data_IF_113739532395
#
_entry.id   IF_113739532395
#
_cell.length_a   1.000
_cell.length_b   1.000
_cell.length_c   1.000
_cell.angle_alpha   90.00
_cell.angle_beta   90.00
_cell.angle_gamma   90.00
#
_symmetry.space_group_name_H-M   'P 1'
#
loop_
_entity.id
_entity.type
_entity.pdbx_description
1 polymer ?
#
# COMPACT_ATOMS: atom_id res chain seq x y z
N UNK A 1 31.95 -16.61 12.20
CA UNK A 1 31.36 -16.17 13.21
C UNK A 1 30.21 -15.21 11.69
N UNK A 2 29.11 -15.81 12.20
CA UNK A 2 27.93 -15.25 11.20
C UNK A 2 27.61 -13.52 11.76
N UNK A 3 27.93 -12.64 10.89
CA UNK A 3 27.31 -11.34 10.96
C UNK A 3 26.20 -11.90 10.84
N UNK A 4 25.13 -11.58 12.59
CA UNK A 4 23.75 -11.32 12.09
C UNK A 4 23.44 -9.51 11.50
N UNK A 5 23.07 -10.06 10.47
CA UNK A 5 22.51 -9.25 9.25
C UNK A 5 21.12 -8.36 9.99
N UNK A 6 21.54 -7.50 10.39
CA UNK A 6 19.94 -6.67 10.94
C UNK A 6 19.15 -6.29 10.49
N UNK A 7 18.14 -7.48 9.51
CA UNK A 7 17.23 -7.76 8.48
C UNK A 7 16.89 -6.52 9.28
N UNK A 8 16.48 -5.64 10.34
CA UNK A 8 15.74 -4.74 10.90
C UNK A 8 15.52 -3.37 10.32
N UNK A 9 17.63 -2.87 10.29
CA UNK A 9 18.10 -1.91 9.99
C UNK A 9 17.89 -1.82 8.75
N UNK A 10 18.13 -3.28 7.58
CA UNK A 10 17.81 -3.53 6.31
C UNK A 10 16.44 -3.15 5.61
N UNK A 11 15.86 -3.25 6.08
CA UNK A 11 14.28 -3.06 6.46
C UNK A 11 14.10 -1.66 6.42
N UNK A 12 14.41 -1.20 7.57
CA UNK A 12 14.33 0.90 7.61
C UNK A 12 15.07 1.23 6.74
N UNK A 13 16.57 1.39 6.35
CA UNK A 13 16.92 2.15 5.48
C UNK A 13 16.32 1.69 3.70
N UNK A 14 15.97 0.45 3.59
CA UNK A 14 15.16 0.14 2.32
C UNK A 14 13.85 0.57 2.62
N UNK A 15 12.90 1.24 3.34
CA UNK A 15 12.07 1.50 3.77
C UNK A 15 12.12 3.13 3.50
N UNK A 16 13.19 3.63 4.00
CA UNK A 16 13.52 5.35 3.39
C UNK A 16 13.65 5.58 2.16
N UNK A 17 14.05 4.61 1.46
CA UNK A 17 14.51 4.77 -0.29
C UNK A 17 13.80 4.23 -0.73
N UNK A 18 12.17 3.84 -0.77
CA UNK A 18 11.15 3.42 -1.01
C UNK A 18 10.73 4.97 -2.17
N UNK A 19 10.51 4.62 -3.31
CA UNK A 19 9.99 5.59 -4.25
C UNK A 19 8.08 5.52 -4.29
N UNK A 20 7.73 6.33 -3.96
CA UNK A 20 5.95 6.46 -3.54
C UNK A 20 5.75 6.61 -5.57
N UNK A 21 4.74 5.81 -5.46
CA UNK A 21 4.23 5.53 -6.65
C UNK A 21 3.27 6.20 -7.33
N UNK A 22 1.79 5.83 -6.66
CA UNK A 22 0.63 5.95 -6.71
C UNK A 22 -0.17 5.55 -5.46
N UNK A 23 -1.16 5.73 -5.62
CA UNK A 23 -2.46 5.63 -4.34
C UNK A 23 -3.67 5.14 -5.55
N UNK A 24 -4.62 4.50 -4.26
CA UNK A 24 -5.68 3.91 -5.19
C UNK A 24 -7.07 3.46 -3.98
N UNK A 25 -8.00 4.58 -4.26
CA UNK A 25 -8.69 3.74 -3.37
C UNK A 25 -9.44 2.69 -3.77
N UNK A 26 -10.30 2.31 -2.55
CA UNK A 26 -10.90 0.76 -2.73
C UNK A 26 -12.21 1.15 -1.83
N UNK A 27 -12.95 0.34 -2.11
CA UNK A 27 -14.16 -0.09 -0.91
C UNK A 27 -14.17 -1.85 -0.94
N UNK A 28 -14.26 -1.89 0.76
CA UNK A 28 -14.51 -3.64 0.77
C UNK A 28 -15.12 -3.73 1.47
N UNK A 29 -15.98 -5.00 0.97
CA UNK A 29 -17.42 -5.03 1.67
C UNK A 29 -17.08 -5.79 2.91
N UNK A 30 -18.07 -5.13 4.18
CA UNK A 30 -17.76 -5.45 5.49
C UNK A 30 -18.76 -6.67 5.71
N UNK A 31 -18.05 -7.84 6.26
CA UNK A 31 -19.58 -8.95 6.53
C UNK A 31 -19.79 -8.67 7.64
N UNK A 32 -19.40 -7.34 8.85
CA UNK A 32 -20.18 -7.11 9.62
C UNK A 32 -21.58 -6.13 9.32
N UNK A 33 -21.01 -5.08 8.49
CA UNK A 33 -21.99 -4.13 8.46
C UNK A 33 -22.85 -4.36 6.96
N UNK A 34 -24.17 -3.48 6.60
CA UNK A 34 -24.52 -3.44 5.04
C UNK A 34 -23.84 -2.33 4.64
N UNK A 35 -23.11 -1.69 4.85
CA UNK A 35 -22.16 -0.91 4.26
C UNK A 35 -20.73 -1.52 4.02
N UNK A 36 -20.31 -1.24 2.40
CA UNK A 36 -18.51 -1.51 2.59
C UNK A 36 -17.61 -0.39 3.29
N UNK A 37 -16.88 -0.82 3.76
CA UNK A 37 -15.79 0.46 4.43
C UNK A 37 -14.84 0.64 2.68
N UNK A 38 -14.07 2.16 3.16
CA UNK A 38 -13.53 2.69 2.12
C UNK A 38 -12.33 2.43 2.84
N UNK A 39 -11.04 2.28 1.89
CA UNK A 39 -9.99 2.40 2.20
C UNK A 39 -9.19 3.00 0.82
N UNK A 40 -7.78 3.07 1.33
CA UNK A 40 -7.14 3.96 0.41
C UNK A 40 -5.44 3.10 0.28
N UNK A 41 -5.62 2.78 -0.77
CA UNK A 41 -3.63 1.79 -0.99
C UNK A 41 -2.90 2.43 -1.57
N UNK A 42 -1.57 2.84 -0.64
CA UNK A 42 -0.33 3.45 -1.22
C UNK A 42 0.50 2.36 -1.47
N UNK A 43 1.23 2.88 -2.42
CA UNK A 43 2.01 2.02 -3.28
C UNK A 43 3.45 2.82 -3.75
N UNK A 44 4.32 2.08 -2.97
CA UNK A 44 5.78 2.45 -3.15
C UNK A 44 6.69 1.38 -4.15
N UNK A 45 7.66 1.59 -4.64
CA UNK A 45 9.04 0.45 -4.99
C UNK A 45 10.28 1.01 -4.52
N UNK A 46 10.84 -0.06 -4.42
CA UNK A 46 12.10 0.02 -4.07
C UNK A 46 12.74 -1.43 -5.46
N UNK A 47 13.68 -0.40 -6.47
CA UNK A 47 14.23 -1.52 -7.28
C UNK A 47 16.21 -1.50 -7.03
N UNK A 48 16.06 -2.53 -7.35
CA UNK A 48 17.62 -2.56 -6.66
C UNK A 48 18.36 -2.50 -8.02
N UNK A 49 20.34 -2.38 -8.10
CA UNK A 49 20.81 -2.02 -9.43
C UNK A 49 20.81 -2.94 -10.40
N UNK A 50 20.32 -4.51 -10.01
CA UNK A 50 20.26 -5.82 -10.86
C UNK A 50 18.57 -5.20 -11.56
N UNK A 51 18.18 -4.64 -11.14
CA UNK A 51 16.60 -4.79 -12.11
C UNK A 51 15.63 -5.38 -11.24
N UNK A 52 15.82 -6.60 -10.33
CA UNK A 52 15.17 -6.52 -9.21
C UNK A 52 14.55 -5.84 -8.51
N UNK A 53 13.58 -5.96 -7.39
CA UNK A 53 12.92 -5.13 -6.76
C UNK A 53 11.51 -5.73 -5.85
N UNK A 54 11.03 -4.37 -4.95
CA UNK A 54 9.77 -5.25 -4.26
C UNK A 54 8.96 -3.97 -4.24
N UNK A 55 7.80 -3.97 -4.43
CA UNK A 55 6.29 -2.64 -4.12
C UNK A 55 5.76 -2.96 -2.46
N UNK A 56 5.69 -1.95 -1.94
CA UNK A 56 5.60 -1.81 -0.66
C UNK A 56 4.19 -1.40 -0.91
N UNK A 57 2.93 -2.14 -0.38
CA UNK A 57 1.84 -2.07 -0.86
C UNK A 57 0.81 -1.42 1.06
N UNK A 58 0.85 0.02 1.11
CA UNK A 58 0.23 0.08 2.66
C UNK A 58 -0.99 0.19 2.47
N UNK A 59 -1.93 -0.83 2.86
CA UNK A 59 -3.51 -0.76 3.12
C UNK A 59 -4.10 0.29 4.67
N UNK A 60 -4.86 1.32 4.33
CA UNK A 60 -5.52 2.01 5.32
C UNK A 60 -6.93 1.87 5.23
N UNK A 61 -7.92 1.44 6.05
CA UNK A 61 -8.88 1.21 6.30
C UNK A 61 -9.81 2.15 7.34
N UNK A 62 -10.60 2.88 6.96
CA UNK A 62 -11.76 3.85 7.25
C UNK A 62 -12.37 3.29 8.71
N UNK A 63 -11.98 2.93 9.53
CA UNK A 63 -13.05 1.97 10.40
C UNK A 63 -14.44 2.86 11.23
N UNK A 64 -14.18 4.27 10.82
CA UNK A 64 -14.94 5.10 11.23
C UNK A 64 -14.91 5.04 12.50
N UNK A 65 -14.35 4.83 13.65
CA UNK A 65 -13.97 4.48 14.89
C UNK A 65 -14.77 3.51 15.29
N UNK A 66 -15.06 3.04 14.73
CA UNK A 66 -15.82 1.19 15.34
C UNK A 66 -14.60 0.43 15.05
N UNK A 67 -13.83 0.27 16.67
CA UNK A 67 -12.85 -0.95 16.85
C UNK A 67 -13.79 -2.12 17.02
N UNK A 68 -14.68 -2.24 16.44
CA UNK A 68 -15.60 -3.98 16.60
C UNK A 68 -15.11 -4.43 14.97
N UNK A 69 -14.95 -3.44 14.31
CA UNK A 69 -14.69 -3.94 12.96
C UNK A 69 -13.45 -4.26 12.60
N UNK A 70 -12.65 -4.26 13.90
CA UNK A 70 -11.21 -4.49 13.52
C UNK A 70 -10.95 -6.15 12.95
N UNK A 71 -11.81 -6.80 13.82
CA UNK A 71 -11.22 -8.58 14.27
C UNK A 71 -11.62 -9.04 12.66
N UNK A 72 -12.22 -8.17 11.94
CA UNK A 72 -12.55 -9.32 10.68
C UNK A 72 -10.94 -8.72 9.69
N UNK A 73 -10.53 -7.83 9.68
CA UNK A 73 -9.58 -7.38 8.50
C UNK A 73 -8.69 -8.41 8.63
N UNK A 74 -8.21 -8.90 9.72
CA UNK A 74 -6.18 -9.73 9.58
C UNK A 74 -7.02 -11.19 9.01
N UNK A 75 -7.94 -11.69 9.33
CA UNK A 75 -8.49 -13.07 8.47
C UNK A 75 -8.87 -12.91 7.17
N UNK A 76 -8.84 -11.76 6.17
CA UNK A 76 -9.09 -11.11 5.41
C UNK A 76 -7.56 -11.48 4.24
N UNK A 77 -6.77 -10.28 5.11
CA UNK A 77 -5.56 -10.26 4.88
C UNK A 77 -4.67 -11.52 4.63
N UNK A 78 -5.20 -12.43 5.39
CA UNK A 78 -4.12 -14.11 5.11
C UNK A 78 -4.93 -14.88 4.13
N UNK A 79 -5.96 -14.01 3.34
CA UNK A 79 -6.21 -14.81 2.02
C UNK A 79 -5.16 -14.32 0.50
N UNK A 80 -4.38 -13.44 1.22
CA UNK A 80 -3.08 -13.10 0.65
C UNK A 80 -1.73 -13.43 1.10
N UNK A 81 -1.12 -14.91 0.72
CA UNK A 81 -0.50 -15.47 1.18
C UNK A 81 0.76 -15.64 -0.15
N UNK A 82 1.65 -16.25 0.43
CA UNK A 82 3.01 -16.78 -0.49
C UNK A 82 2.49 -17.46 -1.58
N UNK A 83 1.47 -18.33 -1.40
CA UNK A 83 1.29 -19.49 -2.11
C UNK A 83 0.19 -19.23 -3.19
N UNK A 84 -1.16 -18.45 -2.50
CA UNK A 84 -1.67 -17.69 -3.39
C UNK A 84 -1.49 -16.61 -4.49
N UNK A 85 -0.26 -16.01 -4.17
CA UNK A 85 0.17 -15.14 -5.00
C UNK A 85 1.10 -15.50 -5.90
N UNK A 86 1.79 -16.50 -5.34
CA UNK A 86 2.75 -17.49 -6.44
C UNK A 86 1.80 -18.20 -7.90
N UNK A 87 0.62 -18.26 -7.17
CA UNK A 87 0.12 -19.30 -8.54
C UNK A 87 -0.66 -18.33 -9.10
N UNK A 88 -0.77 -17.22 -8.81
CA UNK A 88 -1.44 -15.28 -9.53
C UNK A 88 -0.67 -14.99 -10.84
N UNK A 89 0.19 -14.27 -9.91
CA UNK A 89 1.20 -13.34 -10.24
C UNK A 89 2.37 -14.07 -11.04
N UNK A 90 2.63 -15.18 -11.23
CA UNK A 90 3.55 -16.30 -11.63
C UNK A 90 5.09 -16.18 -11.39
N UNK A 91 5.98 -16.55 -12.81
CA UNK A 91 7.31 -16.83 -11.92
C UNK A 91 7.90 -15.74 -12.16
N UNK A 92 7.99 -14.37 -12.12
CA UNK A 92 8.28 -13.13 -11.84
C UNK A 92 8.20 -12.94 -10.32
N UNK A 93 7.34 -13.07 -9.74
CA UNK A 93 6.98 -13.11 -8.58
C UNK A 93 7.94 -14.09 -7.52
N UNK A 94 8.66 -13.46 -6.43
CA UNK A 94 9.73 -14.23 -5.81
C UNK A 94 8.97 -14.64 -4.12
N UNK A 95 8.57 -13.39 -3.58
CA UNK A 95 8.21 -13.44 -2.21
C UNK A 95 7.34 -12.63 -1.86
N UNK A 96 6.61 -13.03 -0.88
CA UNK A 96 5.64 -11.95 0.39
C UNK A 96 6.46 -11.83 1.12
N UNK A 97 6.48 -10.90 1.96
CA UNK A 97 6.57 -10.33 3.44
C UNK A 97 5.88 -9.38 4.05
N UNK A 98 5.37 -10.11 4.87
CA UNK A 98 4.19 -9.38 5.83
C UNK A 98 4.93 -8.46 7.05
N UNK A 99 4.79 -7.46 6.65
CA UNK A 99 5.60 -6.29 7.32
C UNK A 99 4.89 -6.01 8.93
N UNK A 100 4.96 -6.53 9.83
CA UNK A 100 4.51 -5.62 10.72
C UNK A 100 4.23 -4.39 11.49
N UNK A 101 3.15 -3.37 11.12
CA UNK A 101 3.56 -2.11 11.78
C UNK A 101 3.59 -1.80 12.82
N UNK A 102 4.50 -0.95 13.28
CA UNK A 102 4.54 -0.57 14.55
C UNK A 102 3.41 -0.83 15.36
N UNK A 103 3.05 -1.75 16.86
CA UNK A 103 1.70 -1.39 17.43
C UNK A 103 2.05 -0.13 17.85
N UNK A 104 2.58 1.12 17.89
CA UNK A 104 2.07 2.30 18.34
C UNK A 104 1.35 2.75 16.93
N UNK A 105 0.94 2.46 16.03
CA UNK A 105 -0.21 2.75 15.47
C UNK A 105 -1.75 2.03 15.69
N UNK A 106 -1.87 1.63 16.77
CA UNK A 106 -2.96 0.97 17.18
C UNK A 106 -4.15 1.89 17.41
N UNK A 107 -4.68 2.78 16.44
CA UNK A 107 -6.04 3.85 15.92
C UNK A 107 -7.03 2.62 15.82
N UNK A 108 -8.10 3.11 17.02
CA UNK A 108 -9.69 2.64 16.78
C UNK A 108 -10.40 3.20 15.45
N UNK A 109 -10.12 4.04 14.86
CA UNK A 109 -10.05 4.66 13.42
C UNK A 109 -9.60 3.76 12.21
N UNK A 110 -8.44 3.56 12.00
CA UNK A 110 -7.81 2.78 11.37
C UNK A 110 -7.08 1.53 11.25
N UNK A 111 -7.87 0.58 10.44
CA UNK A 111 -6.89 -0.53 10.32
C UNK A 111 -5.83 -0.35 9.27
N UNK A 112 -4.56 -0.49 9.63
CA UNK A 112 -3.35 -0.68 8.44
C UNK A 112 -3.16 -2.32 8.57
N UNK A 113 -2.26 -2.44 7.03
CA UNK A 113 -1.59 -3.65 7.02
C UNK A 113 -1.02 -3.42 6.09
N UNK A 114 0.34 -3.44 5.83
CA UNK A 114 1.61 -3.56 4.91
C UNK A 114 2.11 -4.85 4.45
N UNK A 115 2.37 -5.01 2.78
CA UNK A 115 2.71 -6.00 2.54
C UNK A 115 3.66 -5.57 0.80
N UNK A 116 4.84 -6.35 1.28
CA UNK A 116 6.00 -6.40 0.40
C UNK A 116 5.61 -7.46 -0.54
N UNK A 117 5.93 -6.88 -1.66
CA UNK A 117 5.64 -8.22 -2.91
C UNK A 117 7.18 -7.73 -3.97
N UNK A 118 8.16 -9.10 -3.22
CA UNK A 118 9.26 -9.15 -4.13
C UNK A 118 8.97 -9.60 -5.42
N UNK A 119 9.70 -9.19 -6.69
CA UNK A 119 9.98 -9.58 -8.06
C UNK A 119 11.77 -9.34 -8.83
N UNK A 120 11.63 -10.58 -9.36
CA UNK A 120 12.90 -10.83 -10.06
C UNK A 120 13.20 -9.87 -11.02
N UNK A 121 12.25 -9.15 -11.53
CA UNK A 121 12.16 -7.87 -12.15
C UNK A 121 11.21 -7.18 -12.31
N UNK A 122 11.35 -5.62 -11.39
CA UNK A 122 10.50 -4.55 -11.33
C UNK A 122 10.93 -2.86 -12.19
N UNK A 123 12.04 -2.70 -12.20
CA UNK A 123 12.36 -1.65 -13.48
C UNK A 123 11.75 -1.48 -14.28
N UNK A 124 11.25 -0.03 -14.91
CA UNK A 124 10.34 -0.04 -16.33
C UNK A 124 9.13 -0.85 -16.04
N UNK A 125 8.64 -2.13 -15.63
CA UNK A 125 7.57 -2.86 -15.06
C UNK A 125 6.56 -2.19 -14.41
N UNK A 126 6.94 -1.65 -13.60
CA UNK A 126 5.95 -1.41 -12.00
C UNK A 126 4.66 -0.90 -12.64
N UNK A 127 4.20 -0.12 -13.71
CA UNK A 127 3.01 0.79 -13.42
C UNK A 127 2.02 -0.88 -14.38
N UNK A 128 2.57 -1.34 -15.39
CA UNK A 128 2.27 -2.71 -15.98
C UNK A 128 1.84 -4.03 -14.90
N UNK A 129 2.82 -4.47 -14.46
CA UNK A 129 2.65 -5.30 -12.70
C UNK A 129 1.63 -5.06 -12.08
N UNK A 130 1.71 -3.66 -11.77
CA UNK A 130 0.76 -3.29 -10.89
C UNK A 130 -1.15 -3.41 -11.62
N UNK A 131 -1.12 -2.56 -12.47
CA UNK A 131 -2.44 -2.51 -13.40
C UNK A 131 -2.59 -4.03 -14.16
N UNK A 132 -2.39 -4.72 -14.30
CA UNK A 132 -2.19 -5.88 -15.35
C UNK A 132 -2.61 -6.81 -14.60
N UNK A 133 -1.65 -7.16 -12.95
CA UNK A 133 -1.75 -8.20 -12.79
C UNK A 133 -1.90 -7.88 -10.67
N UNK A 134 -1.29 -7.11 -9.88
CA UNK A 134 -0.85 -7.23 -8.70
C UNK A 134 -2.59 -6.52 -8.38
N UNK A 135 -2.94 -5.50 -8.81
CA UNK A 135 -4.08 -5.08 -8.26
C UNK A 135 -5.42 -5.65 -8.30
N UNK A 136 -5.70 -6.30 -9.66
CA UNK A 136 -6.59 -7.71 -10.07
C UNK A 136 -6.78 -8.91 -8.95
N UNK A 137 -5.29 -9.62 -8.86
CA UNK A 137 -4.94 -10.57 -7.88
C UNK A 137 -5.61 -9.97 -6.19
N UNK A 138 -5.12 -8.71 -6.49
CA UNK A 138 -5.84 -8.22 -4.06
C UNK A 138 -6.86 -8.18 -4.28
N UNK A 139 -7.76 -7.59 -5.97
CA UNK A 139 -9.06 -7.53 -6.02
C UNK A 139 -9.89 -8.77 -5.15
N UNK A 140 -8.88 -10.06 -6.00
CA UNK A 140 -9.83 -11.10 -6.12
C UNK A 140 -9.76 -11.92 -4.61
N UNK A 141 -8.42 -11.64 -4.27
CA UNK A 141 -7.94 -12.72 -2.84
C UNK A 141 -8.84 -11.77 -1.83
N UNK A 142 -8.82 -10.32 -1.84
CA UNK A 142 -9.05 -9.56 -0.91
C UNK A 142 -10.43 -8.99 -0.82
N UNK A 143 -11.78 -9.63 -2.15
CA UNK A 143 -12.71 -9.26 -2.82
C UNK A 143 -12.98 -7.42 -2.03
N UNK A 144 -12.35 -6.91 -3.02
CA UNK A 144 -11.80 -5.78 -2.81
C UNK A 144 -12.27 -4.68 -4.37
N UNK A 145 -13.41 -4.08 -4.49
CA UNK A 145 -12.96 -3.13 -5.52
C UNK A 145 -12.39 -1.96 -5.39
N UNK A 146 -11.59 -2.17 -6.72
CA UNK A 146 -10.29 -0.52 -6.62
C UNK A 146 -10.87 0.16 -7.01
N UNK A 147 -10.37 1.38 -7.16
CA UNK A 147 -10.79 2.50 -7.99
C UNK A 147 -9.47 2.84 -8.99
N UNK A 148 -9.37 3.58 -10.27
CA UNK A 148 -8.14 3.33 -11.03
C UNK A 148 -7.26 4.12 -10.24
N UNK A 149 -6.10 3.71 -10.60
CA UNK A 149 -4.49 3.82 -9.95
C UNK A 149 -4.15 5.46 -10.48
N UNK A 150 -3.45 6.57 -9.31
CA UNK A 150 -3.71 7.77 -9.16
C UNK A 150 -2.10 7.67 -9.19
N UNK A 151 -1.38 7.86 -10.29
CA UNK A 151 -0.30 7.96 -10.74
C UNK A 151 0.73 9.35 -10.05
N UNK A 152 1.48 9.30 -9.57
CA UNK A 152 2.40 10.32 -9.08
C UNK A 152 3.17 10.40 -10.67
N UNK A 153 3.30 11.91 -10.77
CA UNK A 153 3.84 12.49 -11.83
C UNK A 153 5.48 12.54 -11.30
N UNK A 154 6.56 11.53 -12.32
CA UNK A 154 7.84 11.73 -12.11
C UNK A 154 8.00 13.21 -12.30
N UNK A 155 8.64 13.94 -11.37
CA UNK A 155 8.74 15.34 -12.04
C UNK A 155 10.36 15.48 -11.37
N UNK A 156 11.41 16.13 -11.93
CA UNK A 156 12.42 16.61 -11.27
C UNK A 156 12.37 18.17 -10.65
N UNK A 157 12.96 18.15 -9.83
CA UNK A 157 12.08 19.17 -8.59
C UNK A 157 12.05 20.29 -9.63
N UNK A 158 10.97 21.11 -8.68
CA UNK A 158 10.77 22.54 -8.67
C UNK A 158 10.59 22.64 -7.41
N UNK A 159 10.81 24.17 -6.44
CA UNK A 159 10.88 24.55 -5.32
C UNK A 159 9.15 24.89 -4.70
N UNK A 160 8.87 24.31 -3.64
CA UNK A 160 7.69 24.53 -3.38
C UNK A 160 7.12 26.26 -2.64
N UNK A 161 5.74 26.50 -3.07
CA UNK A 161 5.24 27.61 -2.33
C UNK A 161 4.34 27.57 -0.82
N UNK A 162 5.31 28.54 -0.12
CA UNK A 162 4.34 27.98 1.36
C UNK A 162 3.22 29.05 2.01
N UNK A 163 2.69 30.11 1.04
CA UNK A 163 1.72 30.83 1.44
C UNK A 163 -0.23 30.28 0.89
N UNK A 164 -0.18 28.99 1.06
CA UNK A 164 -1.97 28.56 1.47
C UNK A 164 -2.50 28.17 2.64
N UNK A 165 -2.98 29.12 3.24
CA UNK A 165 -4.07 28.57 3.92
C UNK A 165 -4.22 27.01 4.21
N UNK A 166 -3.72 26.40 5.08
CA UNK A 166 -4.52 24.60 5.10
C UNK A 166 -6.21 24.69 4.99
N UNK A 167 -6.52 23.98 4.25
CA UNK A 167 -8.03 23.56 3.66
C UNK A 167 -8.93 22.82 5.24
N UNK A 168 -9.96 23.36 5.69
CA UNK A 168 -10.65 22.29 6.63
C UNK A 168 -10.69 20.90 6.20
N UNK A 169 -10.01 20.47 7.08
CA UNK A 169 -9.68 18.87 6.63
C UNK A 169 -10.89 17.97 6.94
N UNK A 170 -11.65 18.43 8.02
CA UNK A 170 -12.70 17.83 8.32
C UNK A 170 -13.83 17.44 7.74
N UNK A 171 -13.84 18.17 6.58
CA UNK A 171 -15.44 18.22 6.01
C UNK A 171 -14.87 17.16 4.42
N UNK A 172 -13.69 16.22 4.51
CA UNK A 172 -13.21 16.03 3.32
C UNK A 172 -13.26 14.43 3.40
N UNK A 173 -13.80 13.48 2.75
CA UNK A 173 -13.39 12.02 2.36
C UNK A 173 -12.02 11.75 2.31
N UNK A 174 -11.68 10.97 2.92
CA UNK A 174 -10.23 10.38 2.45
C UNK A 174 -9.53 10.77 1.45
N UNK A 175 -10.51 9.76 0.24
CA UNK A 175 -9.83 10.09 -0.94
C UNK A 175 -9.84 12.04 -1.46
N UNK A 176 -10.08 12.83 -1.13
CA UNK A 176 -10.40 13.84 -1.59
C UNK A 176 -9.49 14.92 -0.43
N UNK A 177 -8.57 14.15 0.84
CA UNK A 177 -8.37 14.94 1.34
C UNK A 177 -6.42 14.26 0.93
N UNK A 178 -6.13 13.35 0.42
CA UNK A 178 -5.07 12.72 -0.66
C UNK A 178 -5.02 13.48 -1.29
N UNK A 179 -6.29 13.63 -2.62
CA UNK A 179 -5.91 14.15 -3.64
C UNK A 179 -5.83 15.86 -3.66
N UNK A 180 -6.22 16.11 -2.58
CA UNK A 180 -5.74 17.62 -2.30
C UNK A 180 -4.21 18.30 -1.33
N UNK A 181 -3.45 17.46 -1.38
CA UNK A 181 -2.34 17.26 -0.77
C UNK A 181 -1.78 17.44 -1.83
N UNK A 182 -0.76 18.96 -1.40
CA UNK A 182 0.12 19.48 -2.65
C UNK A 182 0.90 18.57 -3.00
N UNK A 183 0.52 18.37 -4.67
CA UNK A 183 1.51 17.12 -5.20
C UNK A 183 3.22 18.21 -5.04
N UNK A 184 3.63 17.08 -3.98
CA UNK A 184 5.16 17.27 -3.65
C UNK A 184 5.87 17.91 -5.02
N UNK A 185 6.38 19.01 -5.80
CA UNK A 185 6.91 19.31 -6.88
C UNK A 185 8.49 19.12 -6.85
#
# INVERSE_FOLDING_TARGET
MEESYDITQSLFSAKASENMLAFVGFNASDPAAMEGIEGVLKIAAFTRPEGGGYLTLTFILDLEGDASRYSAWPARFRRVDQEALAARLGPGFEMLIEVPLNPFAESKQFYIEELNLYFQRLAGQEQRLLEDRVIPVLSQLLDFTFDPIDWLAETPGDPWPFDIEPPDWTKLSLQQRIKRLPKRG
#
